data_IF_188144531294
#
_entry.id   IF_188144531294
#
_cell.length_a   1.000
_cell.length_b   1.000
_cell.length_c   1.000
_cell.angle_alpha   90.00
_cell.angle_beta   90.00
_cell.angle_gamma   90.00
#
_symmetry.space_group_name_H-M   'P 1'
#
loop_
_entity.id
_entity.type
_entity.pdbx_description
1 polymer ?
#
# COMPACT_ATOMS: atom_id res chain seq x y z
N UNK A 1 19.29 18.72 -6.24
CA UNK A 1 18.28 18.95 -7.38
C UNK A 1 17.87 17.18 -7.29
N UNK A 2 16.75 16.75 -7.06
CA UNK A 2 16.16 15.74 -7.17
C UNK A 2 15.75 14.84 -8.35
N UNK A 3 16.15 13.85 -8.70
CA UNK A 3 15.55 13.36 -10.35
C UNK A 3 15.27 12.00 -10.17
N UNK A 4 14.16 11.63 -11.11
CA UNK A 4 13.16 10.21 -11.03
C UNK A 4 12.90 10.20 -12.67
N UNK A 5 13.65 8.72 -12.76
CA UNK A 5 13.98 8.51 -14.14
C UNK A 5 13.16 6.92 -13.99
N UNK A 6 12.04 6.84 -14.97
CA UNK A 6 11.63 5.77 -15.29
C UNK A 6 11.80 5.86 -16.65
N UNK A 7 12.24 4.94 -17.53
CA UNK A 7 12.12 4.78 -18.91
C UNK A 7 11.33 4.07 -19.22
N UNK A 8 10.74 3.20 -19.08
CA UNK A 8 9.10 2.69 -19.60
C UNK A 8 7.94 3.55 -19.33
N UNK A 9 7.39 4.38 -20.24
CA UNK A 9 6.41 4.73 -20.53
C UNK A 9 4.93 4.01 -19.47
N UNK A 10 4.66 3.19 -19.82
CA UNK A 10 3.80 2.21 -19.26
C UNK A 10 4.14 2.22 -17.81
N UNK A 11 5.16 1.67 -17.36
CA UNK A 11 5.56 1.97 -15.71
C UNK A 11 5.65 3.21 -15.37
N UNK A 12 5.44 4.35 -15.93
CA UNK A 12 5.60 5.66 -15.76
C UNK A 12 4.25 5.90 -15.20
N UNK A 13 3.44 5.69 -16.42
CA UNK A 13 1.89 5.08 -15.81
C UNK A 13 1.25 4.43 -14.53
N UNK A 14 1.51 3.66 -14.66
CA UNK A 14 1.21 2.87 -13.06
C UNK A 14 2.06 4.12 -11.97
N UNK A 15 3.29 4.81 -12.27
CA UNK A 15 3.59 5.13 -11.18
C UNK A 15 2.45 6.38 -10.93
N UNK A 16 2.08 7.08 -11.71
CA UNK A 16 1.10 8.38 -12.05
C UNK A 16 -0.11 7.83 -11.52
N UNK A 17 -0.21 6.44 -12.17
CA UNK A 17 -1.77 6.38 -11.53
C UNK A 17 -1.51 5.95 -10.09
N UNK A 18 -0.51 5.14 -9.12
CA UNK A 18 -0.90 5.14 -8.23
C UNK A 18 -0.78 6.55 -6.86
N UNK A 19 0.21 7.54 -7.82
CA UNK A 19 0.50 8.82 -7.10
C UNK A 19 -1.06 9.05 -7.45
N UNK A 20 -1.62 9.40 -8.41
CA UNK A 20 -2.72 9.84 -8.41
C UNK A 20 -3.93 9.33 -7.51
N UNK A 21 -3.76 8.34 -6.98
CA UNK A 21 -4.52 7.26 -6.28
C UNK A 21 -4.14 7.86 -4.64
N UNK A 22 -3.25 8.35 -4.33
CA UNK A 22 -2.82 8.78 -3.28
C UNK A 22 -2.99 9.92 -2.31
N UNK A 23 -2.87 10.87 -4.03
CA UNK A 23 -3.89 12.58 -3.91
C UNK A 23 -5.48 12.34 -3.47
N UNK A 24 -5.46 11.28 -4.83
CA UNK A 24 -7.14 11.68 -4.10
C UNK A 24 -7.59 11.07 -2.80
N UNK A 25 -7.12 9.71 -2.05
CA UNK A 25 -7.33 9.55 -0.36
C UNK A 25 -6.75 11.06 0.29
N UNK A 26 -5.83 11.42 0.09
CA UNK A 26 -5.27 12.30 0.95
C UNK A 26 -4.54 13.35 -0.29
N UNK A 27 -4.91 14.53 0.00
CA UNK A 27 -4.53 16.11 -0.59
C UNK A 27 -2.76 16.44 -0.11
N UNK A 28 -3.01 16.23 0.87
CA UNK A 28 -1.37 16.61 1.47
C UNK A 28 -0.62 15.48 2.10
N UNK A 29 -1.04 14.29 1.28
CA UNK A 29 -0.05 12.90 1.83
C UNK A 29 1.44 13.14 0.66
N UNK A 30 2.28 12.76 1.46
CA UNK A 30 4.17 12.26 0.89
C UNK A 30 3.94 11.03 0.12
N UNK A 31 4.67 10.63 -0.48
CA UNK A 31 5.11 9.85 -1.19
C UNK A 31 6.90 9.85 -0.89
N UNK A 32 7.53 8.71 -0.49
CA UNK A 32 8.70 8.14 -0.51
C UNK A 32 9.30 7.70 -1.41
N UNK A 33 9.77 8.10 -1.99
CA UNK A 33 10.79 7.30 -3.62
C UNK A 33 11.85 6.72 -2.55
N UNK A 34 12.36 5.49 -3.17
CA UNK A 34 13.42 4.75 -2.57
C UNK A 34 13.64 3.78 -3.49
N UNK A 35 15.73 4.41 -4.20
CA UNK A 35 16.04 3.54 -5.07
C UNK A 35 16.69 1.95 -4.80
N UNK A 36 16.12 0.90 -5.21
CA UNK A 36 16.61 -0.24 -5.58
C UNK A 36 17.62 -0.40 -6.73
N UNK A 37 18.30 -1.82 -6.69
CA UNK A 37 18.91 -2.48 -8.10
C UNK A 37 18.20 -1.91 -9.09
N UNK A 38 18.21 -1.02 -9.94
CA UNK A 38 17.29 -0.65 -11.48
C UNK A 38 15.99 -0.37 -10.95
N UNK A 39 15.54 -0.43 -9.83
CA UNK A 39 14.04 -0.56 -8.99
C UNK A 39 14.24 1.29 -8.55
N UNK A 40 12.72 1.95 -8.51
CA UNK A 40 12.29 2.59 -7.26
C UNK A 40 11.06 2.33 -7.03
N UNK A 41 10.74 2.01 -5.73
CA UNK A 41 10.09 1.90 -5.07
C UNK A 41 9.23 3.17 -4.07
N UNK A 42 7.98 3.13 -4.42
CA UNK A 42 7.30 4.40 -3.86
C UNK A 42 5.87 4.27 -3.02
N UNK A 43 6.70 4.89 -1.41
CA UNK A 43 5.74 4.55 -0.72
C UNK A 43 4.81 5.91 -0.45
N UNK A 44 3.55 5.24 0.39
CA UNK A 44 2.61 6.33 0.81
C UNK A 44 1.40 5.78 2.13
N UNK A 45 1.57 6.87 3.39
CA UNK A 45 0.65 6.54 4.04
C UNK A 45 -1.12 6.24 3.46
N UNK A 46 -1.78 5.93 4.00
CA UNK A 46 -2.90 5.98 3.39
C UNK A 46 -4.00 6.32 4.73
N UNK A 47 -4.87 6.52 4.82
CA UNK A 47 -6.14 7.48 5.50
C UNK A 47 -6.05 6.30 6.62
N UNK A 48 -5.94 4.80 6.21
CA UNK A 48 -6.29 3.62 7.06
C UNK A 48 -5.12 2.98 7.77
N UNK A 49 -4.59 3.69 8.15
CA UNK A 49 -3.51 3.53 8.76
C UNK A 49 -2.41 2.13 8.47
N UNK A 50 -2.47 2.00 6.99
CA UNK A 50 -1.73 1.32 6.01
C UNK A 50 -0.86 2.28 4.82
N UNK A 51 0.15 1.22 4.82
CA UNK A 51 0.74 1.68 3.89
C UNK A 51 0.55 1.37 2.71
N UNK A 52 0.72 2.02 1.48
CA UNK A 52 0.52 1.36 0.20
C UNK A 52 2.01 2.13 -0.67
N UNK A 53 2.18 0.88 -1.74
CA UNK A 53 2.97 1.08 -2.50
C UNK A 53 3.38 0.05 -4.04
N UNK A 54 4.24 0.61 -4.68
CA UNK A 54 4.36 -0.09 -6.14
C UNK A 54 5.74 0.32 -6.56
N UNK A 55 6.26 -0.43 -7.19
CA UNK A 55 7.61 -0.22 -7.73
C UNK A 55 7.71 -0.46 -8.94
N UNK A 56 8.80 0.49 -9.69
CA UNK A 56 8.45 0.30 -11.61
C UNK A 56 10.77 0.43 -11.30
N UNK A 57 10.98 0.17 -12.47
CA UNK A 57 11.98 -0.03 -12.99
C UNK A 57 12.28 1.64 -13.29
N UNK A 58 13.28 1.76 -12.97
CA UNK A 58 13.95 3.37 -12.91
C UNK A 58 15.37 3.67 -11.44
N UNK A 59 15.18 4.49 -11.74
CA UNK A 59 16.62 5.51 -10.89
C UNK A 59 15.86 6.78 -10.16
N UNK A 60 16.01 6.91 -8.72
CA UNK A 60 15.86 8.40 -8.03
C UNK A 60 16.90 8.44 -7.25
N UNK A 61 17.45 10.02 -7.57
CA UNK A 61 18.65 10.58 -7.10
C UNK A 61 18.18 11.61 -6.30
N UNK A 62 18.70 12.51 -4.70
CA UNK A 62 19.25 10.91 -4.02
C UNK A 62 18.48 9.59 -3.75
N UNK A 63 19.13 8.51 -3.56
CA UNK A 63 18.18 7.27 -3.45
C UNK A 63 17.41 6.89 -2.48
N UNK A 64 17.03 8.15 -1.61
CA UNK A 64 16.06 8.35 -0.87
C UNK A 64 15.30 9.50 -0.32
N UNK A 65 14.31 9.86 -1.23
CA UNK A 65 13.74 11.22 -1.38
C UNK A 65 11.94 11.01 -0.44
N UNK A 66 11.96 12.34 0.31
CA UNK A 66 9.96 12.12 0.14
C UNK A 66 10.12 13.68 -0.27
N UNK A 67 8.51 13.50 -1.11
CA UNK A 67 8.14 14.41 -1.91
C UNK A 67 6.44 14.91 -1.46
N UNK A 68 6.22 15.74 -1.77
CA UNK A 68 4.54 15.92 -1.47
C UNK A 68 4.03 14.85 -2.72
N UNK A 69 2.97 14.63 -2.72
CA UNK A 69 2.42 13.40 -3.63
C UNK A 69 1.59 14.61 -4.82
N UNK A 70 1.28 15.73 -4.76
CA UNK A 70 0.62 16.45 -5.73
C UNK A 70 1.72 17.32 -6.74
N UNK A 71 2.92 17.47 -6.40
CA UNK A 71 4.05 17.56 -6.59
C UNK A 71 4.53 16.53 -7.80
N UNK A 72 4.58 15.62 -7.02
CA UNK A 72 4.87 14.11 -8.24
C UNK A 72 4.27 14.13 -9.12
N UNK A 73 2.73 14.14 -8.65
CA UNK A 73 1.70 13.71 -9.81
C UNK A 73 1.92 14.91 -11.01
N UNK A 74 2.15 15.89 -10.72
CA UNK A 74 1.94 17.04 -11.76
C UNK A 74 3.50 16.75 -12.48
N UNK A 75 5.14 16.59 -11.81
CA UNK A 75 5.28 16.17 -12.21
C UNK A 75 5.87 14.84 -14.02
N UNK A 76 5.25 13.95 -13.27
CA UNK A 76 4.73 12.62 -13.99
C UNK A 76 3.68 13.00 -15.20
N UNK A 77 2.98 13.66 -15.29
CA UNK A 77 1.58 14.10 -15.61
C UNK A 77 1.87 15.35 -16.95
N UNK A 78 2.77 16.02 -16.74
CA UNK A 78 2.95 17.46 -17.20
C UNK A 78 3.98 17.15 -18.11
N UNK A 79 5.22 17.12 -17.71
CA UNK A 79 6.79 16.65 -18.14
C UNK A 79 6.44 15.57 -19.06
N UNK A 80 6.01 14.23 -19.33
CA UNK A 80 5.55 13.34 -19.99
C UNK A 80 7.40 12.94 -20.71
N UNK A 81 8.09 13.48 -19.67
CA UNK A 81 9.31 12.49 -20.14
C UNK A 81 10.04 11.84 -19.29
N UNK A 82 11.37 10.88 -19.44
CA UNK A 82 12.29 9.59 -19.26
C UNK A 82 12.34 10.12 -17.47
N UNK A 83 12.55 11.50 -17.79
CA UNK A 83 13.15 11.81 -16.56
C UNK A 83 12.56 13.04 -15.93
N UNK A 84 12.16 13.40 -14.65
CA UNK A 84 11.49 14.56 -14.03
C UNK A 84 12.24 14.54 -12.77
N UNK A 85 11.78 16.37 -12.25
CA UNK A 85 12.63 16.48 -10.90
C UNK A 85 10.98 15.95 -10.31
N UNK A 86 10.54 14.97 -9.39
CA UNK A 86 9.63 15.04 -8.13
C UNK A 86 9.74 16.21 -6.89
N UNK A 87 10.32 17.25 -7.07
CA UNK A 87 10.18 17.89 -5.80
C UNK A 87 10.81 17.15 -4.50
N UNK A 88 11.20 17.89 -4.24
CA UNK A 88 11.55 17.89 -2.60
C UNK A 88 11.15 18.18 -1.21
N UNK A 89 11.52 17.65 0.22
CA UNK A 89 11.38 18.92 1.13
C UNK A 89 9.26 18.02 2.11
N UNK A 90 9.68 16.55 1.61
CA UNK A 90 8.83 16.08 2.97
C UNK A 90 9.34 15.31 4.05
N UNK A 91 9.03 15.30 5.18
CA UNK A 91 9.26 14.68 6.15
C UNK A 91 8.82 13.48 6.50
N UNK A 92 9.15 12.40 6.18
CA UNK A 92 8.72 11.12 6.36
C UNK A 92 8.63 10.27 7.81
N UNK A 93 7.20 10.06 8.36
CA UNK A 93 6.77 9.60 9.43
C UNK A 93 6.99 8.20 9.54
N UNK A 94 7.22 7.63 10.52
CA UNK A 94 6.80 5.78 10.36
C UNK A 94 7.70 5.57 9.83
N UNK A 95 8.62 4.39 10.09
CA UNK A 95 8.99 3.56 9.93
C UNK A 95 8.36 2.41 8.31
N UNK A 96 9.33 1.94 7.76
CA UNK A 96 9.11 1.57 6.76
C UNK A 96 9.40 -0.09 6.92
N UNK A 97 8.86 -1.27 6.56
CA UNK A 97 8.92 -2.39 6.69
C UNK A 97 10.20 -2.70 6.03
N UNK A 98 10.71 -4.09 6.56
CA UNK A 98 12.36 -4.21 5.86
C UNK A 98 12.07 -4.82 4.56
N UNK A 99 13.63 -4.82 3.64
CA UNK A 99 13.09 -5.10 2.29
C UNK A 99 13.39 -6.77 1.80
N UNK A 100 13.53 -7.55 3.04
CA UNK A 100 14.08 -9.20 3.50
C UNK A 100 13.23 -9.24 4.13
N UNK A 101 13.37 -10.69 4.30
CA UNK A 101 12.76 -11.88 5.25
C UNK A 101 11.26 -12.19 4.93
N UNK A 102 10.39 -11.45 4.09
CA UNK A 102 9.02 -11.84 3.96
C UNK A 102 8.96 -13.42 3.34
N UNK A 103 7.73 -14.10 4.28
CA UNK A 103 7.32 -15.38 4.13
C UNK A 103 6.10 -15.10 3.42
N UNK A 104 6.18 -16.41 2.14
CA UNK A 104 4.80 -15.89 1.33
C UNK A 104 4.25 -16.99 2.56
N UNK A 105 2.56 -16.67 2.68
CA UNK A 105 1.49 -17.38 3.79
C UNK A 105 0.36 -17.97 2.62
N UNK A 106 -0.28 -17.57 1.87
CA UNK A 106 -0.91 -17.90 0.92
C UNK A 106 -1.54 -16.83 0.10
N UNK A 107 -1.79 -17.28 -1.08
CA UNK A 107 -2.71 -16.13 -2.10
C UNK A 107 -4.31 -16.47 -1.64
N UNK A 108 -4.84 -15.75 -1.94
CA UNK A 108 -6.12 -15.03 -1.87
C UNK A 108 -7.11 -14.38 -2.75
N UNK A 109 -8.24 -14.89 -3.47
CA UNK A 109 -9.14 -14.71 -4.57
C UNK A 109 -9.26 -13.18 -4.56
N UNK A 110 -8.86 -12.66 -5.27
CA UNK A 110 -8.93 -10.76 -5.39
C UNK A 110 -10.79 -10.48 -5.36
N UNK A 111 -11.42 -11.27 -5.87
CA UNK A 111 -12.88 -11.60 -5.97
C UNK A 111 -13.43 -11.57 -4.41
N UNK A 112 -12.60 -12.36 -3.77
CA UNK A 112 -13.16 -12.60 -1.96
C UNK A 112 -12.83 -11.65 -1.20
N UNK A 113 -11.77 -10.99 -1.59
CA UNK A 113 -11.51 -9.39 -0.93
C UNK A 113 -12.19 -8.41 -1.30
N UNK A 114 -12.35 -8.40 -2.45
CA UNK A 114 -13.48 -7.60 -2.63
C UNK A 114 -14.73 -7.44 -2.51
N UNK A 115 -15.03 -9.07 -1.98
CA UNK A 115 -16.80 -9.38 -1.53
C UNK A 115 -16.50 -8.59 0.47
N UNK A 116 -15.59 -9.02 0.02
CA UNK A 116 -15.53 -8.49 1.79
C UNK A 116 -15.60 -7.22 2.47
N UNK A 117 -14.69 -6.63 1.20
CA UNK A 117 -14.88 -4.98 1.41
C UNK A 117 -16.07 -3.96 1.16
N UNK A 118 -16.59 -4.95 -0.08
CA UNK A 118 -18.27 -4.10 0.05
C UNK A 118 -18.98 -4.58 1.49
N UNK A 119 -19.22 -6.16 1.77
CA UNK A 119 -19.38 -6.05 3.36
C UNK A 119 -18.95 -4.94 4.22
N UNK A 120 -18.02 -4.72 4.42
CA UNK A 120 -16.94 -3.65 5.45
C UNK A 120 -17.12 -2.52 5.36
N UNK A 121 -17.71 -2.10 3.92
CA UNK A 121 -17.85 -0.69 3.61
C UNK A 121 -19.92 -0.40 3.97
N UNK A 122 -20.70 -1.43 3.92
CA UNK A 122 -21.92 -1.32 4.57
C UNK A 122 -21.96 -1.27 5.77
N UNK A 123 -21.30 -1.91 6.50
CA UNK A 123 -21.07 -2.12 8.12
C UNK A 123 -20.32 -0.25 8.39
N UNK A 124 -19.60 -0.07 7.30
CA UNK A 124 -18.80 1.11 7.85
C UNK A 124 -20.07 2.31 7.63
N UNK A 125 -20.60 2.10 6.67
CA UNK A 125 -21.73 4.13 6.37
C UNK A 125 -23.11 3.61 7.37
N UNK A 126 -23.40 2.23 8.07
CA UNK A 126 -24.10 2.01 9.16
C UNK A 126 -23.58 2.59 10.16
N UNK A 127 -22.52 2.60 10.81
CA UNK A 127 -21.55 3.14 11.66
C UNK A 127 -20.85 4.73 11.86
N UNK A 128 -20.84 4.66 10.23
CA UNK A 128 -20.34 6.52 10.27
C UNK A 128 -20.92 7.26 11.25
N UNK A 129 -19.71 7.86 12.04
CA UNK A 129 -20.17 9.11 12.83
C UNK A 129 -19.39 10.34 11.97
N UNK A 130 -19.78 11.69 12.76
CA UNK A 130 -18.45 12.65 11.93
C UNK A 130 -17.40 12.62 11.71
N UNK A 131 -16.93 11.66 12.18
CA UNK A 131 -15.21 11.37 11.87
C UNK A 131 -14.87 10.11 11.11
N UNK A 132 -16.04 9.61 10.66
CA UNK A 132 -15.98 9.17 9.87
C UNK A 132 -15.95 7.21 10.38
N UNK A 133 -15.91 6.31 10.19
CA UNK A 133 -15.57 4.94 10.82
C UNK A 133 -14.97 4.65 12.05
N UNK A 134 -15.55 4.08 13.36
CA UNK A 134 -14.77 3.95 14.38
C UNK A 134 -13.43 3.03 14.02
N UNK A 135 -12.17 3.72 14.35
CA UNK A 135 -11.53 2.89 14.37
C UNK A 135 -11.31 1.68 15.01
N UNK A 136 -12.14 0.74 15.96
CA UNK A 136 -12.43 -0.42 15.98
C UNK A 136 -13.08 -1.71 15.26
N UNK A 137 -14.17 -0.95 14.46
CA UNK A 137 -14.68 -1.66 13.03
C UNK A 137 -13.10 -1.91 12.47
N UNK A 138 -12.48 -0.69 11.59
CA UNK A 138 -11.09 -0.83 10.83
C UNK A 138 -10.06 -1.85 11.48
N UNK A 139 -10.08 -1.90 12.75
CA UNK A 139 -9.32 -3.37 13.54
C UNK A 139 -9.81 -4.40 13.69
N UNK A 140 -11.15 -4.65 12.83
CA UNK A 140 -11.43 -5.92 13.07
C UNK A 140 -10.83 -6.66 11.93
N UNK A 141 -10.82 -7.96 12.53
CA UNK A 141 -10.43 -9.16 11.83
C UNK A 141 -11.25 -9.75 11.01
N UNK A 142 -11.12 -9.65 9.28
CA UNK A 142 -12.17 -10.23 8.41
C UNK A 142 -11.47 -11.32 7.38
N UNK A 143 -10.39 -11.20 7.67
CA UNK A 143 -9.32 -12.60 7.11
C UNK A 143 -8.83 -13.47 8.42
N UNK A 144 -8.82 -14.58 8.30
CA UNK A 144 -7.28 -15.17 8.31
C UNK A 144 -6.93 -16.31 7.66
N UNK A 145 -5.07 -15.87 7.23
CA UNK A 145 -4.66 -16.94 6.56
C UNK A 145 -3.93 -17.51 7.50
N UNK A 146 -3.36 -18.90 6.80
CA UNK A 146 -2.83 -19.72 7.81
C UNK A 146 -2.34 -20.52 6.43
N UNK A 147 -0.82 -21.42 6.47
CA UNK A 147 -0.58 -21.83 6.03
C UNK A 147 0.64 -23.11 7.17
N UNK A 148 0.18 -24.09 7.26
CA UNK A 148 0.70 -25.27 8.19
C UNK A 148 0.85 -24.51 9.30
N UNK A 149 2.22 -25.14 10.23
CA UNK A 149 2.28 -25.14 11.67
C UNK A 149 2.69 -23.02 11.75
N UNK A 150 2.39 -22.67 10.65
CA UNK A 150 2.99 -21.43 11.07
C UNK A 150 2.00 -20.42 11.66
N UNK A 151 2.17 -18.96 12.41
CA UNK A 151 1.55 -18.42 12.54
C UNK A 151 0.23 -17.92 12.36
N UNK A 152 -0.94 -17.55 12.18
CA UNK A 152 -2.00 -17.20 11.34
C UNK A 152 -1.74 -15.59 11.10
N UNK A 153 -2.03 -15.30 9.78
CA UNK A 153 -2.05 -13.73 9.04
C UNK A 153 -3.24 -13.10 9.64
N UNK A 154 -3.90 -12.09 10.57
CA UNK A 154 -4.82 -11.49 10.81
C UNK A 154 -4.67 -10.48 9.85
N UNK A 155 -5.90 -10.66 8.53
CA UNK A 155 -6.01 -9.38 7.67
C UNK A 155 -7.15 -8.27 8.52
N UNK A 156 -7.54 -7.24 9.03
CA UNK A 156 -8.05 -6.15 9.63
C UNK A 156 -8.78 -5.73 8.10
N UNK A 157 -9.78 -5.19 8.17
CA UNK A 157 -10.83 -4.66 7.62
C UNK A 157 -10.13 -3.13 6.85
N UNK A 158 -8.89 -2.67 7.24
CA UNK A 158 -8.33 -1.32 7.22
C UNK A 158 -7.33 -1.43 6.14
N UNK A 159 -7.17 -2.64 5.77
CA UNK A 159 -5.62 -3.16 4.81
C UNK A 159 -6.88 -3.37 3.10
N UNK A 160 -8.28 -3.92 3.88
CA UNK A 160 -9.10 -3.79 2.28
C UNK A 160 -9.72 -2.53 2.15
N UNK A 161 -9.73 -1.74 2.75
CA UNK A 161 -10.29 -0.41 2.43
C UNK A 161 -8.83 0.09 1.76
N UNK A 162 -7.50 -0.23 1.96
CA UNK A 162 -6.44 0.82 1.38
C UNK A 162 -6.52 -0.21 0.47
N UNK A 163 -6.02 -1.46 0.16
CA UNK A 163 -6.65 -2.30 -1.04
C UNK A 163 -7.65 -1.55 -2.49
N UNK A 164 -8.51 -1.46 -1.90
CA UNK A 164 -9.94 -0.66 -2.63
C UNK A 164 -9.90 0.32 -3.47
N UNK A 165 -9.59 1.31 -2.13
CA UNK A 165 -8.96 2.94 -2.10
C UNK A 165 -8.14 3.24 -2.77
N UNK A 166 -7.19 2.02 -2.96
CA UNK A 166 -6.01 2.68 -3.95
C UNK A 166 -6.15 1.95 -5.27
N UNK A 167 -6.99 1.14 -5.69
CA UNK A 167 -7.79 0.11 -6.62
C UNK A 167 -6.86 -0.68 -6.80
N UNK A 168 -5.95 -1.43 -5.94
CA UNK A 168 -4.89 -2.39 -6.12
C UNK A 168 -5.62 -3.93 -7.02
N UNK A 169 -7.06 -3.71 -6.66
CA UNK A 169 -7.83 -5.23 -6.65
C UNK A 169 -8.14 -5.00 -8.53
N UNK A 170 -8.00 -4.19 -8.94
CA UNK A 170 -8.52 -4.21 -10.36
C UNK A 170 -10.17 -4.17 -10.33
N UNK A 171 -10.83 -4.48 -11.71
CA UNK A 171 -11.88 -4.76 -11.79
C UNK A 171 -12.73 -6.07 -11.02
N UNK A 172 -13.78 -6.19 -10.98
CA UNK A 172 -14.60 -7.18 -10.25
C UNK A 172 -14.72 -8.25 -11.58
N UNK A 173 -13.93 -9.47 -11.69
CA UNK A 173 -14.13 -10.02 -13.05
C UNK A 173 -13.47 -12.11 -12.33
N UNK A 174 -13.54 -12.50 -13.71
CA UNK A 174 -13.05 -13.92 -13.28
C UNK A 174 -11.82 -13.63 -13.25
N UNK A 175 -11.00 -12.62 -13.76
CA UNK A 175 -9.80 -12.36 -14.00
C UNK A 175 -9.43 -11.54 -13.39
N UNK A 176 -9.51 -11.47 -12.16
CA UNK A 176 -9.02 -10.45 -11.43
C UNK A 176 -7.71 -10.88 -10.14
N UNK A 177 -7.66 -12.23 -10.60
CA UNK A 177 -6.43 -12.65 -10.41
C UNK A 177 -6.43 -12.97 -8.47
N UNK A 178 -5.42 -13.55 -7.79
CA UNK A 178 -4.73 -13.13 -6.40
C UNK A 178 -4.39 -12.27 -6.05
N UNK A 179 -4.28 -11.89 -4.88
CA UNK A 179 -3.52 -11.39 -3.42
C UNK A 179 -2.58 -12.21 -2.63
N UNK A 180 -1.60 -12.52 -3.01
CA UNK A 180 -0.58 -12.97 -2.28
C UNK A 180 -0.72 -12.31 -0.72
N UNK A 181 -0.31 -12.93 0.42
CA UNK A 181 -0.08 -12.61 1.73
C UNK A 181 0.99 -12.87 2.09
N UNK A 182 1.54 -12.60 2.43
CA UNK A 182 3.15 -12.53 2.35
C UNK A 182 3.46 -12.18 4.85
N UNK A 183 3.98 -12.47 5.51
CA UNK A 183 4.39 -12.19 6.58
C UNK A 183 5.86 -11.74 7.11
N UNK A 184 5.96 -11.00 7.55
CA UNK A 184 7.31 -11.24 8.74
C UNK A 184 7.12 -11.40 10.45
N UNK A 185 8.49 -11.11 11.07
CA UNK A 185 7.17 -11.40 12.22
C UNK A 185 6.76 -10.17 12.97
N UNK A 186 6.90 -9.26 12.50
CA UNK A 186 6.06 -7.42 12.88
C UNK A 186 4.88 -7.07 12.05
N UNK A 187 5.09 -7.50 10.63
CA UNK A 187 4.59 -7.25 9.58
C UNK A 187 3.87 -7.97 8.57
N UNK A 188 2.63 -7.38 7.31
CA UNK A 188 1.75 -8.03 6.98
C UNK A 188 1.80 -7.28 5.36
N UNK A 189 1.95 -8.15 4.44
CA UNK A 189 1.99 -7.67 3.15
C UNK A 189 0.82 -8.19 2.38
N UNK A 190 0.46 -7.63 1.30
CA UNK A 190 -0.82 -8.22 0.93
C UNK A 190 -0.13 -7.86 -0.89
N UNK A 191 -0.32 -8.60 -1.94
CA UNK A 191 0.45 -8.29 -2.73
C UNK A 191 -0.38 -8.14 -3.97
N UNK A 192 -1.18 -7.41 -4.73
CA UNK A 192 -2.41 -7.38 -5.60
C UNK A 192 -1.63 -6.64 -6.81
N UNK A 193 -2.54 -7.12 -8.01
CA UNK A 193 -1.82 -6.56 -9.30
C UNK A 193 -1.71 -5.28 -9.76
N UNK A 194 -1.99 -4.27 -8.95
CA UNK A 194 -1.72 -3.08 -9.32
C UNK A 194 -0.74 -2.38 -8.18
N UNK A 195 -0.27 -3.31 -6.87
CA UNK A 195 0.57 -2.79 -6.11
C UNK A 195 0.07 -3.41 -4.95
N UNK A 196 0.64 -3.17 -3.21
CA UNK A 196 0.74 -3.96 -2.57
C UNK A 196 0.16 -2.68 -1.20
N UNK A 197 -0.39 -3.43 0.22
CA UNK A 197 -0.11 -2.53 1.03
C UNK A 197 -0.07 -3.59 1.82
N UNK A 198 0.94 -2.86 3.19
CA UNK A 198 1.51 -3.31 4.07
C UNK A 198 1.07 -2.77 5.18
N UNK A 199 1.21 -3.43 6.29
CA UNK A 199 0.80 -2.46 7.67
C UNK A 199 1.78 -3.74 9.00
N UNK A 200 1.86 -2.80 9.96
CA UNK A 200 2.52 -3.94 11.25
C UNK A 200 1.22 -4.86 12.00
N UNK A 201 2.41 -5.73 12.24
CA UNK A 201 0.71 -6.53 12.78
C UNK A 201 1.00 -7.04 14.24
N UNK A 202 -0.05 -6.54 14.86
CA UNK A 202 -0.70 -6.73 16.17
C UNK A 202 0.16 -8.24 16.39
N UNK A 203 0.95 -8.06 17.38
CA UNK A 203 1.55 -9.55 17.76
C UNK A 203 0.98 -9.30 19.00
N UNK A 204 0.49 -10.02 19.74
CA UNK A 204 0.13 -10.36 21.25
C UNK A 204 1.46 -10.67 21.41
N UNK A 205 1.69 -10.27 22.88
CA UNK A 205 2.90 -9.89 23.98
C UNK A 205 2.75 -11.42 24.46
N UNK A 206 3.14 -12.59 24.52
CA UNK A 206 2.96 -13.74 25.70
C UNK A 206 2.83 -12.83 27.18
N UNK A 207 2.09 -12.89 27.48
CA UNK A 207 1.76 -12.80 28.94
C UNK A 207 2.58 -13.69 29.74
N UNK A 208 3.88 -13.13 30.05
CA UNK A 208 4.74 -14.01 30.86
C UNK A 208 3.80 -13.88 32.36
N UNK A 209 3.02 -14.86 32.46
CA UNK A 209 2.85 -15.31 33.76
C UNK A 209 4.16 -15.77 34.82
N UNK A 210 4.32 -15.14 35.37
CA UNK A 210 5.21 -15.51 37.14
C UNK A 210 4.75 -16.45 37.96
#
# INVERSE_FOLDING_TARGET
MTRLTVPDPDERGDLGAFVARVVRLDQAALVRLRAGEGTVTAWAATPFDVLATRTVHGEVEPGDVTVPATGLLTALTVERADSVDPGAGGLWQGELPPAEGWQPVDDVPAAELERLTERGLAVARENAGPMGPPASLLDQTVLTVSAGARPAVKVPLRCLFALSGMGFLGDAGPDAGVVRVSATGSWMRLDARYGAVVRRRVTALPLLVG
#
